data_IF_268867942376
#
_entry.id   IF_268867942376
#
_cell.length_a   1.000
_cell.length_b   1.000
_cell.length_c   1.000
_cell.angle_alpha   90.00
_cell.angle_beta   90.00
_cell.angle_gamma   90.00
#
_symmetry.space_group_name_H-M   'P 1'
#
loop_
_entity.id
_entity.type
_entity.pdbx_description
1 polymer ?
#
# COMPACT_ATOMS: atom_id res chain seq x y z
N UNK A 1 55.16 -28.61 -14.92
CA UNK A 1 55.23 -28.69 -13.45
C UNK A 1 54.20 -27.55 -13.42
N UNK A 2 53.11 -27.84 -12.86
CA UNK A 2 52.63 -28.31 -11.03
C UNK A 2 51.82 -27.27 -11.19
N UNK A 3 50.43 -27.71 -10.10
CA UNK A 3 49.29 -27.58 -9.39
C UNK A 3 48.41 -26.38 -9.40
N UNK A 4 47.25 -25.90 -9.73
CA UNK A 4 46.50 -26.52 -8.97
C UNK A 4 45.85 -25.88 -7.73
N UNK A 5 44.51 -25.66 -8.26
CA UNK A 5 43.74 -24.45 -7.20
C UNK A 5 42.47 -24.40 -7.47
N UNK A 6 41.66 -25.21 -6.85
CA UNK A 6 40.48 -25.29 -7.10
C UNK A 6 39.78 -24.82 -5.30
N UNK A 7 39.23 -23.83 -5.57
CA UNK A 7 37.96 -23.34 -4.18
C UNK A 7 36.96 -22.96 -4.77
N UNK A 8 35.95 -24.28 -4.58
CA UNK A 8 34.68 -24.14 -4.77
C UNK A 8 33.98 -22.62 -3.29
N UNK A 9 34.04 -21.92 -3.77
CA UNK A 9 32.95 -21.20 -3.06
C UNK A 9 31.19 -21.27 -2.73
N UNK A 10 31.23 -21.94 -1.81
CA UNK A 10 29.98 -22.55 -1.13
C UNK A 10 29.12 -21.59 -1.33
N UNK A 11 27.78 -21.44 -2.30
CA UNK A 11 26.74 -20.49 -2.23
C UNK A 11 25.69 -21.03 -1.11
N UNK A 12 25.69 -20.54 -0.53
CA UNK A 12 24.63 -20.82 1.34
C UNK A 12 23.29 -19.83 0.55
N UNK A 13 22.71 -21.00 0.53
CA UNK A 13 21.21 -20.52 0.08
C UNK A 13 20.67 -19.82 1.44
N UNK A 14 20.72 -19.01 1.37
CA UNK A 14 19.41 -17.65 2.91
C UNK A 14 18.30 -18.36 2.41
N UNK A 15 17.58 -19.29 2.90
CA UNK A 15 15.89 -19.92 3.04
C UNK A 15 15.70 -18.53 3.82
N UNK A 16 14.69 -17.99 3.44
CA UNK A 16 14.16 -17.04 3.53
C UNK A 16 13.09 -17.34 4.48
N UNK A 17 13.30 -17.40 6.44
CA UNK A 17 12.39 -18.25 6.94
C UNK A 17 11.05 -17.19 7.13
N UNK A 18 9.63 -17.43 6.11
CA UNK A 18 8.72 -16.71 6.15
C UNK A 18 8.23 -17.09 8.45
N UNK A 19 8.34 -16.11 9.14
CA UNK A 19 7.35 -16.22 10.65
C UNK A 19 6.21 -15.90 10.26
N UNK A 20 5.83 -16.80 10.26
CA UNK A 20 4.29 -16.76 10.27
C UNK A 20 3.79 -16.72 11.91
N UNK A 21 3.68 -15.67 12.15
CA UNK A 21 2.90 -15.17 13.78
C UNK A 21 1.51 -15.41 13.74
N UNK A 22 1.39 -16.93 14.19
CA UNK A 22 0.15 -17.31 14.84
C UNK A 22 0.16 -16.79 16.39
N UNK A 23 -1.03 -16.12 16.22
CA UNK A 23 -1.47 -15.05 17.28
C UNK A 23 -2.83 -16.53 18.05
N UNK A 24 -1.56 -17.49 18.88
CA UNK A 24 -2.34 -18.29 19.26
C UNK A 24 -3.07 -17.81 20.85
N UNK A 25 -4.54 -17.19 21.08
CA UNK A 25 -5.00 -17.34 21.91
C UNK A 25 -5.50 -18.41 22.29
N UNK A 26 -4.70 -18.91 23.69
CA UNK A 26 -4.84 -19.61 24.04
C UNK A 26 -6.07 -19.31 25.46
N UNK A 27 -7.52 -19.91 25.20
CA UNK A 27 -8.61 -19.78 25.77
C UNK A 27 -8.62 -21.47 26.07
N UNK A 28 -8.38 -21.68 27.67
CA UNK A 28 -9.02 -23.35 28.15
C UNK A 28 -10.68 -23.60 28.56
N UNK A 29 -10.66 -24.23 27.70
CA UNK A 29 -12.42 -25.36 27.91
C UNK A 29 -12.59 -25.92 27.41
N UNK A 30 -12.24 -27.44 27.75
CA UNK A 30 -13.04 -28.59 27.22
C UNK A 30 -14.47 -28.54 28.08
N UNK A 31 -15.52 -28.36 27.46
CA UNK A 31 -16.57 -29.39 27.61
C UNK A 31 -17.23 -29.82 25.99
N UNK A 32 -17.55 -30.95 26.28
CA UNK A 32 -18.39 -31.10 24.61
C UNK A 32 -19.48 -30.91 24.59
N UNK A 33 -19.85 -30.31 24.22
CA UNK A 33 -21.61 -29.80 23.43
C UNK A 33 -21.15 -29.17 22.06
N UNK A 34 -22.25 -29.72 21.43
CA UNK A 34 -21.97 -28.57 19.66
C UNK A 34 -21.54 -27.87 20.43
N UNK A 35 -20.09 -27.18 20.27
CA UNK A 35 -20.15 -25.67 19.86
C UNK A 35 -20.49 -25.04 18.77
N UNK A 36 -21.54 -24.42 18.94
CA UNK A 36 -21.58 -23.08 17.50
C UNK A 36 -20.40 -22.60 17.18
N UNK A 37 -19.72 -22.81 16.35
CA UNK A 37 -18.52 -21.62 15.41
C UNK A 37 -18.61 -20.28 16.40
N UNK A 38 -17.11 -19.87 17.34
CA UNK A 38 -17.62 -18.65 18.00
C UNK A 38 -18.12 -17.38 16.94
N UNK A 39 -18.94 -16.52 17.01
CA UNK A 39 -19.34 -15.11 16.25
C UNK A 39 -18.08 -14.22 16.54
N UNK A 40 -17.94 -14.11 14.91
CA UNK A 40 -17.08 -13.28 14.30
C UNK A 40 -17.05 -11.44 14.74
N UNK A 41 -17.07 -11.45 15.79
CA UNK A 41 -16.76 -9.56 16.30
C UNK A 41 -16.28 -8.52 14.97
N UNK A 42 -17.26 -7.54 15.55
CA UNK A 42 -16.44 -6.26 14.52
C UNK A 42 -15.30 -6.10 14.83
N UNK A 43 -14.75 -6.32 16.22
CA UNK A 43 -13.44 -5.54 16.21
C UNK A 43 -12.47 -7.06 16.38
N UNK A 44 -12.48 -7.92 16.07
CA UNK A 44 -11.88 -9.12 15.65
C UNK A 44 -11.62 -8.84 14.09
N UNK A 45 -12.68 -8.90 13.20
CA UNK A 45 -12.18 -8.34 12.06
C UNK A 45 -11.53 -7.51 11.62
N UNK A 46 -11.98 -5.58 12.94
CA UNK A 46 -10.83 -5.09 11.98
C UNK A 46 -9.29 -5.42 12.83
N UNK A 47 -9.12 -6.04 13.66
CA UNK A 47 -7.71 -6.79 14.01
C UNK A 47 -7.06 -7.70 12.71
N UNK A 48 -7.86 -8.51 12.56
CA UNK A 48 -7.59 -9.38 11.35
C UNK A 48 -6.94 -8.89 9.53
N UNK A 49 -8.12 -7.47 9.58
CA UNK A 49 -7.96 -6.92 8.37
C UNK A 49 -6.39 -5.76 8.80
N UNK A 50 -6.23 -5.74 9.71
CA UNK A 50 -5.04 -4.38 10.34
C UNK A 50 -4.01 -5.46 10.22
N UNK A 51 -4.09 -6.52 10.63
CA UNK A 51 -3.22 -7.34 11.13
C UNK A 51 -2.42 -7.61 9.60
N UNK A 52 -3.24 -8.08 8.59
CA UNK A 52 -3.45 -8.08 6.95
C UNK A 52 -2.13 -6.74 6.22
N UNK A 53 -2.83 -5.72 6.65
CA UNK A 53 -1.95 -4.38 6.32
C UNK A 53 -0.76 -4.31 6.51
N UNK A 54 -0.37 -4.81 8.19
CA UNK A 54 1.07 -4.68 8.69
C UNK A 54 1.71 -5.70 7.94
N UNK A 55 1.31 -6.74 7.69
CA UNK A 55 1.84 -8.30 7.53
C UNK A 55 2.60 -7.80 6.15
N UNK A 56 1.45 -7.14 4.89
CA UNK A 56 2.10 -6.68 3.77
C UNK A 56 0.89 -5.51 3.47
N UNK A 57 2.09 -4.70 3.40
CA UNK A 57 1.47 -3.17 3.13
C UNK A 57 0.92 -3.07 1.45
N UNK A 58 0.92 -4.08 0.69
CA UNK A 58 0.65 -3.89 -0.68
C UNK A 58 1.15 -3.01 -1.60
N UNK A 59 0.19 -3.10 -2.30
CA UNK A 59 0.86 -1.94 -3.53
C UNK A 59 1.30 -0.37 -3.18
N UNK A 60 2.24 0.34 -3.97
CA UNK A 60 2.53 2.02 -3.03
C UNK A 60 0.54 2.60 -2.93
N UNK A 61 0.27 3.74 -2.41
CA UNK A 61 -0.95 4.44 -3.17
C UNK A 61 -0.21 5.20 -3.89
N UNK A 62 -0.94 5.56 -5.14
CA UNK A 62 -1.24 5.97 -6.33
C UNK A 62 -1.57 7.85 -6.03
N UNK A 63 -0.93 8.47 -6.04
CA UNK A 63 -1.35 10.06 -5.89
C UNK A 63 -1.44 10.50 -7.27
N UNK A 64 -3.02 11.01 -7.63
CA UNK A 64 -3.06 11.75 -9.32
C UNK A 64 -2.55 13.26 -8.84
N UNK A 65 -1.59 13.61 -9.35
CA UNK A 65 -0.56 14.57 -8.86
C UNK A 65 -0.94 15.91 -10.42
N UNK A 66 -1.88 16.91 -10.06
CA UNK A 66 -1.96 18.26 -11.01
C UNK A 66 -0.85 18.67 -11.38
N UNK A 67 -0.89 20.11 -11.95
CA UNK A 67 0.10 20.98 -12.75
C UNK A 67 0.73 21.42 -11.26
N UNK A 68 -0.48 21.84 -10.39
CA UNK A 68 -0.05 22.42 -8.87
C UNK A 68 0.84 21.72 -7.90
N UNK A 69 0.09 20.58 -8.03
CA UNK A 69 0.99 19.38 -7.12
C UNK A 69 2.54 19.00 -8.08
N UNK A 70 2.50 19.48 -9.07
CA UNK A 70 3.64 19.09 -9.66
C UNK A 70 4.86 20.37 -9.48
N UNK A 71 4.20 21.84 -9.14
CA UNK A 71 5.38 22.98 -9.17
C UNK A 71 5.69 22.82 -7.36
N UNK A 72 4.55 21.95 -6.67
CA UNK A 72 4.89 21.61 -5.41
C UNK A 72 6.16 20.73 -4.81
N UNK A 73 5.98 19.86 -5.79
CA UNK A 73 7.29 18.78 -5.64
C UNK A 73 8.30 19.01 -6.52
N UNK A 74 8.10 19.55 -7.27
CA UNK A 74 9.79 20.65 -8.02
C UNK A 74 10.05 21.83 -6.80
N UNK A 75 9.59 22.27 -5.73
CA UNK A 75 9.62 23.86 -4.50
C UNK A 75 10.15 22.53 -3.64
N UNK A 76 9.53 21.15 -3.38
CA UNK A 76 10.07 20.43 -2.15
C UNK A 76 11.24 19.71 -2.50
N UNK A 77 11.82 19.68 -3.43
CA UNK A 77 12.94 18.92 -4.30
C UNK A 77 12.81 17.35 -4.68
N UNK A 78 11.45 16.95 -4.43
CA UNK A 78 11.10 15.60 -5.13
C UNK A 78 11.52 15.29 -6.44
N UNK A 79 11.57 16.22 -7.18
CA UNK A 79 12.02 16.24 -9.06
C UNK A 79 12.19 17.45 -9.37
N UNK A 80 13.13 17.12 -10.34
CA UNK A 80 13.35 18.57 -11.00
C UNK A 80 12.29 18.68 -12.70
N UNK A 81 12.21 19.48 -13.40
CA UNK A 81 11.59 19.31 -14.71
C UNK A 81 12.89 19.60 -15.86
N UNK A 82 12.64 18.56 -16.63
CA UNK A 82 13.17 18.62 -17.68
C UNK A 82 13.51 19.50 -18.77
N UNK A 83 12.22 19.73 -19.20
CA UNK A 83 11.61 20.41 -20.00
C UNK A 83 11.06 21.72 -19.62
N UNK A 84 11.35 22.61 -20.56
CA UNK A 84 9.89 23.85 -20.53
C UNK A 84 9.78 24.26 -21.69
N UNK A 85 8.36 24.25 -21.60
CA UNK A 85 7.23 24.45 -22.49
C UNK A 85 7.61 26.35 -22.81
N UNK A 86 6.98 26.59 -24.22
CA UNK A 86 6.69 28.00 -24.10
C UNK A 86 6.14 28.85 -23.60
N UNK A 87 4.68 27.48 -22.91
CA UNK A 87 3.54 28.63 -22.43
C UNK A 87 4.40 28.87 -20.50
N UNK A 88 5.35 28.81 -20.70
CA UNK A 88 6.16 28.61 -19.44
C UNK A 88 5.96 27.67 -18.09
N UNK A 89 5.43 26.27 -18.54
CA UNK A 89 4.76 25.24 -17.84
C UNK A 89 6.54 24.27 -18.28
N UNK A 90 6.49 23.33 -17.13
CA UNK A 90 7.71 22.14 -17.11
C UNK A 90 7.21 21.05 -17.93
N UNK A 91 7.63 20.21 -18.43
CA UNK A 91 7.17 18.98 -19.13
C UNK A 91 8.43 18.15 -18.30
N UNK A 92 8.34 16.89 -18.63
CA UNK A 92 8.65 15.77 -17.83
C UNK A 92 9.69 15.93 -16.59
N UNK A 93 9.56 15.88 -15.85
CA UNK A 93 10.28 15.19 -14.54
C UNK A 93 11.61 13.94 -13.65
N UNK A 94 12.13 14.42 -13.63
CA UNK A 94 13.25 13.60 -13.34
C UNK A 94 12.76 13.39 -11.58
N UNK A 95 12.93 11.92 -11.01
CA UNK A 95 13.16 12.35 -9.24
C UNK A 95 14.71 12.51 -9.34
N UNK A 96 14.40 13.22 -7.94
CA UNK A 96 15.93 13.98 -7.27
C UNK A 96 16.21 12.35 -6.27
N UNK A 97 17.32 12.51 -5.47
CA UNK A 97 17.42 11.18 -4.76
C UNK A 97 16.60 11.27 -3.73
N UNK A 98 15.92 12.44 -2.88
CA UNK A 98 15.17 12.17 -2.06
C UNK A 98 13.49 12.15 -2.70
N UNK A 99 13.39 12.01 -4.29
CA UNK A 99 11.61 11.83 -5.09
C UNK A 99 12.47 10.50 -4.68
N UNK A 100 13.61 9.31 -5.20
CA UNK A 100 13.40 8.06 -4.96
C UNK A 100 12.93 7.66 -3.63
N UNK A 101 13.04 8.30 -2.59
CA UNK A 101 13.27 7.25 -1.52
C UNK A 101 11.79 7.36 -1.03
N UNK A 102 10.88 8.10 -1.92
CA UNK A 102 9.49 8.23 -1.57
C UNK A 102 8.33 7.67 -2.56
N UNK A 103 9.34 7.98 -3.77
CA UNK A 103 8.25 7.33 -4.56
C UNK A 103 9.09 6.46 -5.85
N UNK A 104 8.49 5.25 -6.00
CA UNK A 104 8.73 3.85 -6.76
C UNK A 104 8.13 4.43 -7.84
N UNK A 105 8.33 4.23 -9.73
CA UNK A 105 8.21 4.53 -10.76
C UNK A 105 7.57 2.88 -11.18
N UNK A 106 6.62 2.63 -11.48
CA UNK A 106 6.09 1.15 -11.98
C UNK A 106 7.43 0.97 -13.16
N UNK A 107 7.73 1.13 -13.75
CA UNK A 107 9.08 0.83 -14.90
C UNK A 107 10.17 0.75 -14.22
N UNK A 108 10.42 0.97 -12.85
CA UNK A 108 11.85 1.12 -12.26
C UNK A 108 12.65 2.67 -12.83
N UNK A 109 12.41 3.58 -13.44
CA UNK A 109 12.85 4.57 -13.73
C UNK A 109 12.77 5.76 -12.95
N UNK A 110 13.42 6.77 -13.07
CA UNK A 110 13.66 7.89 -12.52
C UNK A 110 12.74 8.98 -13.00
N UNK A 111 12.07 8.84 -13.89
CA UNK A 111 11.53 9.87 -15.36
C UNK A 111 10.19 10.06 -14.80
N UNK A 112 9.15 10.94 -14.31
CA UNK A 112 7.75 11.18 -14.49
C UNK A 112 7.59 11.84 -15.65
N UNK A 113 7.08 11.30 -16.77
CA UNK A 113 6.55 12.15 -18.47
C UNK A 113 5.32 12.77 -18.04
N UNK A 114 5.23 13.44 -18.03
CA UNK A 114 4.35 14.33 -18.34
C UNK A 114 3.63 15.10 -19.47
N UNK A 115 2.68 14.35 -19.92
CA UNK A 115 2.00 15.24 -21.19
C UNK A 115 0.63 15.56 -20.86
N UNK A 116 1.02 16.92 -21.30
CA UNK A 116 -0.47 17.91 -21.33
C UNK A 116 -1.51 16.89 -22.27
N UNK A 117 -3.04 16.71 -21.85
CA UNK A 117 -4.11 16.27 -23.13
C UNK A 117 -3.77 17.70 -24.01
N UNK A 118 -3.44 19.25 -23.45
CA UNK A 118 -3.50 19.64 -24.76
C UNK A 118 -2.27 20.88 -24.46
N UNK A 119 -1.13 21.04 -25.56
CA UNK A 119 -0.11 21.78 -25.00
C UNK A 119 -0.47 23.12 -24.62
N UNK A 120 -2.21 23.94 -25.18
CA UNK A 120 -2.16 24.94 -24.76
C UNK A 120 -3.23 25.14 -23.57
N UNK A 121 -3.77 23.89 -22.97
CA UNK A 121 -4.63 24.13 -21.56
C UNK A 121 -3.65 23.18 -20.45
N UNK A 122 -2.62 23.36 -20.18
CA UNK A 122 -2.07 22.02 -19.22
C UNK A 122 -2.32 22.08 -17.78
N UNK A 123 -3.72 23.05 -17.26
CA UNK A 123 -4.59 22.76 -16.22
C UNK A 123 -4.99 21.38 -15.88
N UNK A 124 -6.06 20.34 -16.89
CA UNK A 124 -6.16 19.27 -16.88
C UNK A 124 -5.31 17.87 -16.69
N UNK A 125 -4.16 18.83 -17.04
CA UNK A 125 -3.20 17.07 -17.15
C UNK A 125 -2.73 16.77 -15.33
N UNK A 126 -2.89 15.35 -15.37
CA UNK A 126 -2.45 14.66 -14.22
C UNK A 126 -1.27 13.48 -14.46
N UNK A 127 -0.55 13.41 -13.57
CA UNK A 127 0.26 12.07 -13.83
C UNK A 127 0.04 11.61 -12.43
N UNK A 128 -0.22 10.52 -12.53
CA UNK A 128 0.05 9.32 -11.48
C UNK A 128 1.48 8.99 -10.73
N UNK A 129 1.76 9.58 -9.50
CA UNK A 129 2.49 9.02 -9.00
C UNK A 129 2.36 8.11 -7.63
N UNK A 130 3.30 7.15 -7.75
CA UNK A 130 2.91 5.93 -6.61
C UNK A 130 3.87 6.03 -5.37
N UNK A 131 3.76 6.57 -4.45
CA UNK A 131 4.06 6.87 -2.88
C UNK A 131 4.65 6.03 -2.03
N UNK A 132 5.71 5.19 -2.17
CA UNK A 132 6.16 4.40 -1.22
C UNK A 132 6.02 4.72 0.20
N UNK A 133 6.25 4.07 1.63
CA UNK A 133 5.71 4.18 2.69
C UNK A 133 4.43 4.15 3.18
N UNK A 134 3.30 4.82 1.89
CA UNK A 134 1.81 4.90 2.32
C UNK A 134 1.27 3.61 2.59
N UNK A 135 0.75 2.92 4.03
CA UNK A 135 -0.17 2.23 4.39
C UNK A 135 -1.77 1.92 4.48
N UNK A 136 -2.26 1.07 4.57
CA UNK A 136 -3.77 0.77 4.88
C UNK A 136 -4.32 0.62 6.15
N UNK A 137 -5.05 1.37 6.53
CA UNK A 137 -5.77 1.11 7.97
C UNK A 137 -7.07 1.06 7.78
N UNK A 138 -7.61 0.09 8.50
CA UNK A 138 -8.86 -0.28 9.23
C UNK A 138 -9.55 1.08 9.40
N UNK A 139 -10.51 2.00 9.65
CA UNK A 139 -11.23 2.80 10.14
C UNK A 139 -12.12 2.85 11.32
N UNK A 140 -13.01 2.22 10.32
CA UNK A 140 -14.13 1.64 10.73
C UNK A 140 -14.71 0.07 10.37
N UNK A 141 -15.14 -0.71 10.85
CA UNK A 141 -16.08 -2.32 10.43
C UNK A 141 -17.37 -2.01 10.83
N UNK A 142 -18.41 -2.00 9.63
CA UNK A 142 -19.54 -2.74 9.78
C UNK A 142 -20.06 -3.61 10.82
N UNK A 143 -21.50 -4.09 10.42
CA UNK A 143 -21.59 -5.11 11.06
C UNK A 143 -21.25 -6.34 10.66
N UNK A 144 -20.91 -7.81 11.30
CA UNK A 144 -20.91 -8.83 11.05
C UNK A 144 -22.10 -9.30 10.00
N UNK A 145 -22.31 -9.84 8.99
CA UNK A 145 -23.16 -10.47 8.04
C UNK A 145 -22.60 -11.70 7.56
N UNK A 146 -23.29 -13.04 7.82
CA UNK A 146 -23.24 -14.53 7.63
C UNK A 146 -24.11 -14.60 6.36
N UNK A 147 -22.94 -15.54 5.55
CA UNK A 147 -23.34 -15.77 3.94
C UNK A 147 -22.78 -17.07 4.03
N UNK A 148 -23.49 -18.45 3.82
CA UNK A 148 -23.16 -19.57 4.83
C UNK A 148 -22.29 -19.69 5.94
N UNK A 149 -20.90 -20.70 5.05
CA UNK A 149 -20.68 -20.39 6.07
C UNK A 149 -18.91 -19.55 5.91
N UNK A 150 -19.27 -18.38 5.99
CA UNK A 150 -18.66 -17.33 5.78
C UNK A 150 -19.27 -16.16 6.78
N UNK A 151 -18.25 -15.14 6.77
CA UNK A 151 -18.45 -13.94 7.79
C UNK A 151 -18.43 -12.88 6.82
N UNK A 152 -18.84 -11.74 6.46
CA UNK A 152 -18.44 -10.64 5.30
C UNK A 152 -18.62 -9.31 6.24
N UNK A 153 -17.80 -8.67 6.22
CA UNK A 153 -18.09 -7.54 6.83
C UNK A 153 -17.37 -6.21 5.89
N UNK A 154 -18.15 -5.12 5.98
CA UNK A 154 -17.53 -3.53 5.25
C UNK A 154 -16.97 -2.75 6.12
N UNK A 155 -15.97 -2.03 5.70
CA UNK A 155 -15.15 -1.38 6.56
C UNK A 155 -14.52 -0.40 5.84
N UNK A 156 -14.45 1.09 6.39
CA UNK A 156 -13.68 1.87 5.79
C UNK A 156 -12.30 1.90 5.97
N UNK A 157 -11.45 1.55 4.53
CA UNK A 157 -9.74 1.74 4.49
C UNK A 157 -9.33 3.07 3.93
N UNK A 158 -8.55 3.93 4.89
CA UNK A 158 -8.11 4.66 5.43
C UNK A 158 -6.51 4.61 4.53
N UNK A 159 -6.21 5.62 4.02
CA UNK A 159 -4.59 5.87 3.26
C UNK A 159 -3.86 6.60 4.82
N UNK A 160 -2.80 5.69 5.29
CA UNK A 160 -1.99 6.66 6.53
C UNK A 160 -0.70 7.16 5.39
N UNK A 161 -0.87 8.01 5.32
CA UNK A 161 0.32 9.05 4.94
C UNK A 161 1.06 9.35 5.84
N UNK A 162 0.94 9.29 7.72
CA UNK A 162 1.90 9.87 7.95
C UNK A 162 3.38 9.31 7.72
N UNK A 163 3.74 8.38 7.57
CA UNK A 163 4.98 8.02 6.52
C UNK A 163 6.05 8.88 5.68
N UNK A 164 5.24 9.59 5.30
CA UNK A 164 5.51 10.63 4.04
C UNK A 164 5.97 12.12 4.73
N UNK A 165 7.12 13.02 3.55
CA UNK A 165 6.96 14.01 4.47
C UNK A 165 5.79 15.04 3.96
N UNK A 166 5.36 15.86 5.04
CA UNK A 166 4.70 16.95 5.13
C UNK A 166 4.04 17.78 3.43
N UNK A 167 5.03 17.83 3.05
CA UNK A 167 4.97 18.55 1.45
C UNK A 167 4.63 17.11 0.46
N UNK A 168 4.89 16.13 0.43
CA UNK A 168 4.29 15.09 0.08
C UNK A 168 2.66 14.80 0.43
N UNK A 169 2.89 14.53 1.64
CA UNK A 169 0.74 14.27 2.66
C UNK A 169 0.22 15.64 1.56
N UNK A 170 0.74 16.22 1.82
CA UNK A 170 -0.11 17.98 1.44
C UNK A 170 -0.38 17.63 -0.25
N UNK A 171 0.10 17.34 -0.99
CA UNK A 171 -0.05 16.44 -2.51
C UNK A 171 -0.60 15.86 -2.66
N UNK A 172 -0.75 14.45 -1.71
CA UNK A 172 -1.59 13.81 -1.58
C UNK A 172 -3.08 13.87 -1.50
N UNK A 173 -3.26 14.72 -0.55
CA UNK A 173 -4.16 15.21 -0.46
C UNK A 173 -4.88 16.17 -0.76
N UNK A 174 -4.62 16.84 -2.20
CA UNK A 174 -5.23 17.52 -3.19
C UNK A 174 -6.16 16.85 -3.71
N UNK A 175 -7.90 17.46 -4.21
CA UNK A 175 -9.04 17.24 -4.39
C UNK A 175 -8.76 15.80 -5.69
N UNK A 176 -9.70 15.25 -5.19
CA UNK A 176 -9.32 13.89 -6.51
C UNK A 176 -8.53 12.70 -6.12
N UNK A 177 -7.60 13.00 -5.59
CA UNK A 177 -7.54 11.42 -4.60
C UNK A 177 -8.40 10.99 -3.28
N UNK A 178 -8.56 10.01 -3.65
CA UNK A 178 -9.56 9.04 -2.32
C UNK A 178 -8.19 8.42 -1.81
N UNK A 179 -8.36 9.19 -0.26
CA UNK A 179 -7.62 8.94 1.01
C UNK A 179 -8.53 7.58 1.68
N UNK A 180 -9.73 7.74 1.58
CA UNK A 180 -10.79 6.87 2.26
C UNK A 180 -11.69 6.08 1.14
N UNK A 181 -11.53 4.91 1.05
CA UNK A 181 -12.43 4.27 0.00
C UNK A 181 -13.20 2.87 1.49
N UNK A 182 -14.67 2.34 0.79
CA UNK A 182 -15.19 1.58 1.09
C UNK A 182 -14.72 0.64 0.74
N UNK A 183 -14.29 -1.03 1.90
CA UNK A 183 -13.79 -2.27 0.97
C UNK A 183 -15.17 -3.07 1.70
N UNK A 184 -14.77 -4.48 1.45
CA UNK A 184 -15.43 -5.43 1.90
C UNK A 184 -14.62 -6.56 2.42
N UNK A 185 -14.38 -7.45 3.64
CA UNK A 185 -13.58 -8.46 3.83
C UNK A 185 -14.42 -9.69 4.37
N UNK A 186 -13.98 -10.64 3.36
CA UNK A 186 -14.32 -11.77 3.63
C UNK A 186 -13.89 -12.77 4.63
N UNK A 187 -13.93 -13.47 5.61
CA UNK A 187 -13.45 -14.59 6.47
C UNK A 187 -14.16 -15.71 6.63
N UNK A 188 -13.18 -16.84 6.62
CA UNK A 188 -13.97 -18.41 7.10
C UNK A 188 -13.43 -18.68 8.39
N UNK A 189 -14.03 -19.48 8.89
CA UNK A 189 -13.80 -20.67 9.86
C UNK A 189 -12.50 -21.21 9.68
N UNK A 190 -11.83 -21.56 10.47
CA UNK A 190 -10.39 -22.28 10.21
C UNK A 190 -10.10 -22.88 11.43
N UNK A 191 -10.36 -24.03 11.93
CA UNK A 191 -9.88 -24.87 13.11
C UNK A 191 -10.37 -24.15 14.44
N UNK A 192 -11.77 -23.76 14.15
CA UNK A 192 -12.19 -23.27 15.18
C UNK A 192 -11.64 -21.62 15.52
N UNK A 193 -11.10 -21.06 14.50
CA UNK A 193 -10.22 -19.36 14.65
C UNK A 193 -11.33 -18.72 13.67
N UNK A 194 -11.61 -18.14 13.27
CA UNK A 194 -11.98 -16.61 12.28
C UNK A 194 -10.68 -16.46 11.40
N UNK A 195 -10.60 -16.53 10.01
CA UNK A 195 -9.02 -16.07 9.54
C UNK A 195 -9.75 -15.04 8.06
N UNK A 196 -8.99 -14.32 8.21
CA UNK A 196 -9.14 -13.55 6.88
C UNK A 196 -8.77 -13.86 5.29
N UNK A 197 -10.15 -14.26 5.02
CA UNK A 197 -9.82 -15.05 2.87
C UNK A 197 -9.46 -14.08 1.93
N UNK A 198 -10.32 -12.90 1.68
CA UNK A 198 -9.89 -11.94 0.84
C UNK A 198 -10.32 -10.37 1.77
N UNK A 199 -9.64 -9.06 0.73
CA UNK A 199 -10.11 -7.76 0.76
C UNK A 199 -10.25 -7.53 -0.70
N UNK A 200 -11.68 -7.00 -1.08
CA UNK A 200 -12.33 -6.70 -2.37
C UNK A 200 -12.58 -5.17 -2.29
#
# INVERSE_FOLDING_TARGET
MVYGGNVGGNVKNAVKMQVLAAVTLLGAGLLAGCKSAPDLTSDQAKTLIQAKYDADPGAPFNVTVDDRGMQQGVSAKYWVGLKRYPNGYWGDFKLTDDGKKVIKLANGGDTIQWRPDSPNDPKFSVVVVPLVNSRFKARSVGDVQTIGDTRTVTFMEDVDLSGLPASLQAIAQNPGNKLTTQRQATFVLNNGAWTLKSID
#
